data_IF_377865343874
#
_entry.id   IF_377865343874
#
_cell.length_a   1.000
_cell.length_b   1.000
_cell.length_c   1.000
_cell.angle_alpha   90.00
_cell.angle_beta   90.00
_cell.angle_gamma   90.00
#
_symmetry.space_group_name_H-M   'P 1'
#
loop_
_entity.id
_entity.type
_entity.pdbx_description
1 polymer ?
#
# COMPACT_ATOMS: atom_id res chain seq x y z
N UNK A 1 -2.89 15.46 -31.79
CA UNK A 1 -2.87 14.67 -31.58
C UNK A 1 -3.78 14.57 -30.46
N UNK A 2 -3.97 14.09 -30.67
CA UNK A 2 -4.44 13.95 -30.10
C UNK A 2 -4.19 14.00 -28.86
N UNK A 3 -4.49 14.50 -28.57
CA UNK A 3 -4.33 14.67 -27.35
C UNK A 3 -4.51 12.85 -26.75
N UNK A 4 -3.83 13.20 -26.27
CA UNK A 4 -3.62 12.27 -25.92
C UNK A 4 -3.82 12.10 -24.30
N UNK A 5 -4.64 11.51 -23.95
CA UNK A 5 -5.16 10.98 -22.98
C UNK A 5 -4.47 11.91 -22.15
N UNK A 6 -4.90 12.53 -21.73
CA UNK A 6 -4.16 13.09 -20.27
C UNK A 6 -4.86 12.28 -18.47
N UNK A 7 -5.61 11.32 -18.95
CA UNK A 7 -6.49 10.93 -17.78
C UNK A 7 -5.61 9.47 -17.69
N UNK A 8 -4.15 9.35 -16.98
CA UNK A 8 -3.89 7.89 -16.57
C UNK A 8 -4.78 7.38 -16.01
N UNK A 9 -4.36 6.16 -16.11
CA UNK A 9 -5.31 4.81 -15.37
C UNK A 9 -4.67 4.15 -14.59
N UNK A 10 -5.13 3.54 -13.48
CA UNK A 10 -4.04 2.51 -12.36
C UNK A 10 -4.97 1.65 -11.95
N UNK A 11 -4.46 0.23 -12.16
CA UNK A 11 -5.17 -1.10 -11.87
C UNK A 11 -4.68 -1.26 -10.35
N UNK A 12 -5.74 -1.43 -9.58
CA UNK A 12 -5.73 -1.92 -7.70
C UNK A 12 -5.99 -3.01 -7.33
N UNK A 13 -4.90 -3.78 -7.13
CA UNK A 13 -5.23 -5.35 -6.58
C UNK A 13 -6.22 -4.86 -4.66
N UNK A 14 -7.23 -5.74 -5.34
CA UNK A 14 -7.86 -5.83 -4.21
C UNK A 14 -8.32 -7.26 -3.32
N UNK A 15 -8.17 -7.03 -2.16
CA UNK A 15 -7.86 -8.35 -1.84
C UNK A 15 -8.97 -9.26 -1.32
N UNK A 16 -8.99 -10.08 -2.00
CA UNK A 16 -10.16 -11.56 -2.39
C UNK A 16 -11.42 -11.03 -3.66
N UNK A 17 -11.06 -10.31 -4.21
CA UNK A 17 -12.33 -9.76 -5.30
C UNK A 17 -11.11 -9.49 -6.82
N UNK A 18 -11.34 -9.04 -7.68
CA UNK A 18 -11.09 -8.72 -9.01
C UNK A 18 -10.45 -7.02 -8.48
N UNK A 19 -8.90 -7.04 -9.18
CA UNK A 19 -8.72 -5.59 -9.30
C UNK A 19 -9.43 -5.06 -10.15
N UNK A 20 -9.19 -3.53 -9.42
CA UNK A 20 -10.10 -2.42 -10.29
C UNK A 20 -9.29 -1.80 -11.35
N UNK A 21 -9.59 -0.93 -12.30
CA UNK A 21 -9.15 0.27 -12.72
C UNK A 21 -9.29 1.44 -12.47
N UNK A 22 -8.55 2.57 -12.31
CA UNK A 22 -9.28 3.70 -11.82
C UNK A 22 -8.45 4.83 -12.81
N UNK A 23 -9.24 6.13 -13.53
CA UNK A 23 -8.68 7.09 -13.51
C UNK A 23 -8.08 7.84 -12.30
N UNK A 24 -6.37 7.96 -12.63
CA UNK A 24 -6.09 8.81 -11.43
C UNK A 24 -6.51 10.34 -10.84
N UNK A 25 -7.13 10.90 -11.86
CA UNK A 25 -7.58 12.29 -11.96
C UNK A 25 -8.98 11.98 -10.91
N UNK A 26 -9.89 10.91 -11.02
CA UNK A 26 -11.03 11.24 -10.42
C UNK A 26 -10.72 10.44 -8.97
N UNK A 27 -9.73 9.96 -8.77
CA UNK A 27 -9.30 8.44 -7.65
C UNK A 27 -7.80 9.57 -6.95
N UNK A 28 -8.02 10.85 -6.58
CA UNK A 28 -6.94 11.42 -6.29
C UNK A 28 -6.27 10.85 -5.03
N UNK A 29 -4.80 11.05 -4.86
CA UNK A 29 -4.26 10.52 -3.87
C UNK A 29 -5.07 11.38 -2.13
N UNK A 30 -5.56 11.12 -0.82
CA UNK A 30 -6.08 11.39 0.07
C UNK A 30 -4.38 11.45 1.16
N UNK A 31 -4.07 10.35 1.13
CA UNK A 31 -3.24 9.80 2.18
C UNK A 31 -2.44 9.02 1.58
N UNK A 32 -1.20 8.70 2.08
CA UNK A 32 0.23 7.77 1.41
C UNK A 32 0.87 7.23 2.91
N UNK A 33 1.80 6.48 3.17
CA UNK A 33 2.80 6.42 4.21
C UNK A 33 3.45 5.66 3.23
N UNK A 34 4.57 5.53 2.92
CA UNK A 34 5.42 4.59 2.42
C UNK A 34 7.58 4.41 3.07
N UNK A 35 7.52 3.21 3.28
CA UNK A 35 9.11 3.25 3.89
C UNK A 35 9.48 2.37 2.71
N UNK A 36 10.17 3.40 2.12
CA UNK A 36 11.11 2.92 1.26
C UNK A 36 12.76 2.66 1.38
N UNK A 37 13.69 2.29 0.64
CA UNK A 37 15.23 2.07 0.91
C UNK A 37 15.14 1.91 2.55
N UNK A 38 14.86 0.81 3.01
CA UNK A 38 15.02 -0.06 4.10
C UNK A 38 15.95 -1.42 3.33
N UNK A 39 17.25 -1.18 3.73
CA UNK A 39 18.46 -2.00 3.54
C UNK A 39 18.65 -3.34 4.74
N UNK A 40 19.01 -4.43 4.23
CA UNK A 40 19.20 -4.81 5.65
C UNK A 40 20.12 -6.28 4.77
N UNK A 41 20.16 -7.37 5.87
CA UNK A 41 21.13 -8.51 5.60
C UNK A 41 20.75 -9.69 5.47
N UNK A 42 20.67 -10.69 4.91
CA UNK A 42 19.94 -11.98 5.85
C UNK A 42 21.32 -13.04 5.57
N UNK A 43 20.85 -14.18 6.09
CA UNK A 43 21.89 -15.38 6.81
C UNK A 43 22.99 -15.23 5.45
N UNK A 44 22.24 -15.32 4.04
CA UNK A 44 23.46 -15.71 3.08
C UNK A 44 24.08 -14.60 2.56
N UNK A 45 24.36 -13.29 3.85
CA UNK A 45 25.05 -12.03 3.38
C UNK A 45 25.16 -11.40 2.40
N UNK A 46 23.99 -11.97 1.75
CA UNK A 46 22.95 -10.78 0.69
C UNK A 46 22.71 -9.75 1.26
N UNK A 47 21.92 -8.48 0.34
CA UNK A 47 21.29 -7.49 0.73
C UNK A 47 20.00 -7.76 0.41
N UNK A 48 19.18 -7.58 1.18
CA UNK A 48 18.04 -7.23 1.37
C UNK A 48 17.14 -6.04 1.61
N UNK A 49 16.42 -5.70 0.47
CA UNK A 49 15.77 -4.20 0.44
C UNK A 49 14.29 -4.96 0.42
N UNK A 50 13.82 -3.97 1.48
CA UNK A 50 12.20 -3.85 1.73
C UNK A 50 11.21 -2.89 1.88
N UNK A 51 9.87 -2.65 0.79
CA UNK A 51 9.77 -1.13 0.78
C UNK A 51 8.12 -1.98 1.09
N UNK A 52 7.80 -0.58 1.93
CA UNK A 52 5.69 -0.95 2.24
C UNK A 52 5.48 0.59 1.66
N UNK A 53 4.00 0.61 1.40
CA UNK A 53 3.35 1.39 0.91
C UNK A 53 1.94 1.02 1.16
N UNK A 54 0.94 2.05 1.64
CA UNK A 54 -0.15 2.24 2.28
C UNK A 54 -0.36 3.58 1.19
N UNK A 55 -1.35 3.61 0.61
CA UNK A 55 -2.16 4.44 -0.48
C UNK A 55 -3.73 4.42 -0.08
N UNK A 56 -4.06 5.60 -0.48
CA UNK A 56 -5.64 6.43 0.09
C UNK A 56 -6.05 6.78 -1.40
N UNK A 57 -6.71 6.82 -1.69
CA UNK A 57 -7.17 7.43 -3.20
C UNK A 57 -9.03 7.49 -2.89
N UNK A 58 -9.50 8.22 -3.22
CA UNK A 58 -10.69 8.77 -2.65
C UNK A 58 -11.08 9.63 -4.27
N UNK A 59 -12.76 9.05 -4.30
CA UNK A 59 -13.08 9.63 -5.47
C UNK A 59 -14.25 10.95 -4.81
N UNK A 60 -14.94 11.60 -5.79
CA UNK A 60 -15.80 12.90 -4.82
C UNK A 60 -17.32 12.09 -4.55
N UNK A 61 -17.28 10.73 -5.49
CA UNK A 61 -18.74 10.29 -4.59
C UNK A 61 -18.52 9.40 -3.33
N UNK A 62 -17.41 9.98 -2.54
CA UNK A 62 -17.29 9.33 -1.18
C UNK A 62 -16.99 8.23 -1.14
N UNK A 63 -16.21 7.37 -1.64
CA UNK A 63 -15.99 6.24 -2.10
C UNK A 63 -14.33 6.49 -1.79
N UNK A 64 -13.56 5.29 -1.36
CA UNK A 64 -12.17 5.39 -1.18
C UNK A 64 -11.71 3.66 -1.54
N UNK A 65 -10.43 3.77 -2.05
CA UNK A 65 -9.96 2.54 -2.12
C UNK A 65 -8.24 3.04 -0.89
N UNK A 66 -8.10 1.67 -0.60
CA UNK A 66 -7.54 1.87 0.41
C UNK A 66 -6.66 0.69 -0.01
N UNK A 67 -4.76 0.47 -0.23
CA UNK A 67 -4.54 -0.27 -1.05
C UNK A 67 -2.94 -0.14 -0.53
N UNK A 68 -2.62 -1.69 -0.28
CA UNK A 68 -1.01 -1.46 -0.31
C UNK A 68 -0.27 -2.37 -0.69
N UNK A 69 1.35 -2.50 -0.65
CA UNK A 69 2.14 -3.10 -1.69
C UNK A 69 3.40 -3.30 -0.51
N UNK A 70 3.96 -4.22 -0.19
CA UNK A 70 4.97 -4.68 -0.24
C UNK A 70 6.03 -5.49 -1.05
N UNK A 71 7.08 -4.83 -0.93
CA UNK A 71 8.30 -6.05 -1.90
C UNK A 71 9.29 -6.28 -1.24
N UNK A 72 9.45 -7.56 -1.44
CA UNK A 72 10.87 -8.05 -0.96
C UNK A 72 11.79 -8.12 -1.96
N UNK A 73 13.07 -7.61 -2.14
CA UNK A 73 13.96 -7.84 -2.91
C UNK A 73 15.57 -8.20 -2.39
N UNK A 74 15.80 -9.37 -3.03
CA UNK A 74 17.22 -9.86 -2.69
C UNK A 74 18.30 -10.02 -3.53
N UNK A 75 19.79 -10.12 -3.64
CA UNK A 75 20.89 -10.96 -4.22
C UNK A 75 20.97 -12.23 -4.14
N UNK A 76 20.07 -12.98 -2.72
CA UNK A 76 20.39 -14.15 -2.31
C UNK A 76 20.19 -15.08 -3.16
N UNK A 77 21.08 -16.02 -3.79
CA UNK A 77 20.85 -16.89 -4.66
C UNK A 77 20.03 -18.23 -4.52
N UNK A 78 19.65 -18.06 -3.38
CA UNK A 78 18.22 -19.15 -3.00
C UNK A 78 16.73 -18.75 -2.24
N UNK A 79 16.96 -17.50 -2.63
CA UNK A 79 15.53 -16.37 -2.06
C UNK A 79 15.02 -15.92 -3.74
N UNK A 80 13.46 -15.90 -2.98
CA UNK A 80 12.73 -15.55 -4.20
C UNK A 80 12.11 -13.78 -3.56
N UNK A 81 12.43 -12.67 -5.29
CA UNK A 81 11.96 -11.42 -4.79
C UNK A 81 10.13 -12.00 -4.45
N UNK A 82 9.73 -10.95 -4.30
CA UNK A 82 8.21 -10.97 -4.36
C UNK A 82 7.60 -9.73 -3.99
N UNK A 83 6.28 -9.79 -4.63
CA UNK A 83 5.18 -8.73 -4.18
C UNK A 83 4.44 -9.19 -3.00
N UNK A 84 3.97 -8.40 -2.08
CA UNK A 84 2.41 -8.89 -1.89
C UNK A 84 1.77 -7.28 -1.57
N UNK A 85 0.24 -7.62 -1.99
CA UNK A 85 -0.51 -6.31 -2.64
C UNK A 85 -2.22 -6.86 -2.29
N UNK A 86 -2.47 -5.56 -1.51
CA UNK A 86 -3.88 -6.02 -0.59
C UNK A 86 -4.58 -4.81 -1.25
N UNK A 87 -6.08 -4.69 -0.98
CA UNK A 87 -6.21 -3.27 -1.06
C UNK A 87 -8.25 -3.70 -0.53
N UNK A 88 -8.84 -2.78 -0.16
CA UNK A 88 -10.47 -2.53 -0.24
C UNK A 88 -10.60 -1.36 -1.06
N UNK A 89 -12.25 -1.24 -1.38
CA UNK A 89 -12.97 -0.96 -1.72
C UNK A 89 -13.81 -0.24 -0.94
N UNK A 90 -14.37 0.78 -0.06
CA UNK A 90 -14.63 1.01 1.04
C UNK A 90 -15.41 2.84 1.00
N UNK A 91 -16.40 3.09 1.92
CA UNK A 91 -17.45 3.82 1.72
C UNK A 91 -16.47 5.09 2.84
N UNK A 92 -16.14 6.63 2.88
CA UNK A 92 -15.50 7.25 3.22
C UNK A 92 -15.61 7.17 5.10
N UNK A 93 -16.31 6.88 5.59
CA UNK A 93 -16.36 6.60 7.23
C UNK A 93 -15.73 5.66 7.67
N UNK A 94 -15.02 4.57 6.40
CA UNK A 94 -14.28 3.20 6.96
C UNK A 94 -12.97 3.40 6.44
N UNK A 95 -12.50 4.49 6.01
CA UNK A 95 -11.22 4.85 5.08
C UNK A 95 -10.19 4.09 6.90
N UNK A 96 -10.55 4.82 7.84
CA UNK A 96 -9.33 4.34 8.73
C UNK A 96 -9.53 3.21 9.53
N UNK A 97 -10.55 2.70 9.50
CA UNK A 97 -10.76 0.84 9.57
C UNK A 97 -9.88 0.36 8.45
N UNK A 98 -10.20 0.16 7.46
CA UNK A 98 -9.43 0.32 6.01
C UNK A 98 -8.30 -0.26 6.19
N UNK A 99 -6.95 1.60 6.44
CA UNK A 99 -6.28 1.23 6.56
C UNK A 99 -5.64 0.06 7.69
N UNK A 100 -6.22 -0.02 8.58
CA UNK A 100 -5.73 -0.88 9.46
C UNK A 100 -6.16 -2.61 9.31
N UNK A 101 -7.03 -2.47 8.43
CA UNK A 101 -7.29 -4.01 8.23
C UNK A 101 -6.34 -4.33 6.95
N UNK A 102 -6.33 -2.94 5.70
CA UNK A 102 -4.62 -3.30 5.05
C UNK A 102 -3.61 -3.64 5.36
N UNK A 103 -3.18 -2.85 6.11
CA UNK A 103 -1.86 -2.64 7.04
C UNK A 103 -1.50 -3.96 7.28
N UNK A 104 -2.35 -4.73 8.35
CA UNK A 104 -2.74 -5.94 9.39
C UNK A 104 -2.66 -7.01 8.35
N UNK A 105 -3.14 -6.89 7.24
CA UNK A 105 -2.97 -7.91 5.90
C UNK A 105 -2.12 -8.09 5.19
N UNK A 106 -1.08 -6.94 5.09
CA UNK A 106 0.25 -7.08 4.60
C UNK A 106 0.98 -7.70 5.42
N UNK A 107 0.92 -6.75 6.63
CA UNK A 107 2.10 -7.75 7.41
C UNK A 107 1.78 -9.19 7.76
N UNK A 108 0.68 -9.68 8.09
CA UNK A 108 0.14 -11.03 7.78
C UNK A 108 0.85 -11.83 6.94
N UNK A 109 0.80 -11.05 5.30
CA UNK A 109 1.01 -12.24 4.37
C UNK A 109 2.85 -11.62 4.01
N UNK A 110 3.49 -10.87 4.40
CA UNK A 110 4.69 -10.17 3.82
C UNK A 110 5.60 -11.96 3.87
N UNK A 111 5.99 -12.52 4.77
CA UNK A 111 6.29 -13.78 4.88
C UNK A 111 7.43 -13.51 6.27
N UNK A 112 7.92 -12.36 7.11
CA UNK A 112 8.47 -12.01 7.95
C UNK A 112 7.96 -12.34 9.14
N UNK A 113 8.84 -12.86 10.29
CA UNK A 113 8.28 -13.32 11.29
C UNK A 113 8.68 -12.28 12.59
N UNK A 114 10.22 -11.62 12.22
CA UNK A 114 10.55 -10.50 13.27
C UNK A 114 11.00 -9.43 12.91
N UNK A 115 10.37 -8.49 13.74
CA UNK A 115 11.00 -6.68 13.52
C UNK A 115 9.69 -5.85 12.40
N UNK A 116 9.31 -7.03 11.75
CA UNK A 116 8.63 -6.35 10.64
C UNK A 116 7.02 -6.00 11.04
N UNK A 117 6.48 -6.60 11.90
CA UNK A 117 5.20 -5.99 13.00
C UNK A 117 5.38 -4.62 12.79
N UNK A 118 6.58 -3.74 13.92
CA UNK A 118 6.76 -2.87 14.34
C UNK A 118 6.76 -1.80 13.03
N UNK A 119 7.23 -2.00 11.99
CA UNK A 119 7.59 -1.14 10.82
C UNK A 119 6.61 -1.20 9.89
N UNK A 120 5.47 -1.94 9.86
CA UNK A 120 4.16 -1.98 9.76
C UNK A 120 2.96 -1.15 10.46
N UNK A 121 3.16 -1.68 11.59
CA UNK A 121 2.65 -0.60 12.78
C UNK A 121 2.94 0.93 12.01
N UNK A 122 4.21 0.87 11.95
CA UNK A 122 4.53 2.41 12.18
C UNK A 122 3.93 3.23 10.79
N UNK A 123 3.79 2.65 9.77
CA UNK A 123 3.45 2.38 8.56
C UNK A 123 1.96 3.62 8.21
N UNK A 124 1.53 2.07 9.13
CA UNK A 124 -0.62 2.34 9.36
C UNK A 124 -0.47 3.96 10.26
N UNK A 125 -0.28 3.60 11.79
CA UNK A 125 -0.09 5.00 11.91
C UNK A 125 0.28 6.24 11.45
N UNK A 126 1.26 5.88 10.60
CA UNK A 126 1.66 7.60 9.56
C UNK A 126 0.92 7.62 8.54
N UNK A 127 0.42 6.40 7.83
CA UNK A 127 -0.98 6.66 6.77
C UNK A 127 -2.14 7.20 7.65
N UNK A 128 -2.75 7.14 8.84
CA UNK A 128 -3.84 7.34 9.17
C UNK A 128 -3.11 8.94 9.98
N UNK A 129 -1.97 9.52 10.18
CA UNK A 129 -1.64 10.95 10.68
C UNK A 129 -1.62 11.82 9.55
N UNK A 130 -1.64 10.92 8.34
CA UNK A 130 -1.23 12.11 6.62
C UNK A 130 -2.92 12.57 6.55
N UNK A 131 -4.16 11.39 7.09
CA UNK A 131 -5.02 11.95 6.39
C UNK A 131 -5.70 13.42 6.55
N UNK A 132 -6.06 14.33 6.22
CA UNK A 132 -6.90 15.35 6.28
C UNK A 132 -7.57 15.50 7.38
N UNK A 133 -7.08 16.77 7.83
CA UNK A 133 -8.26 17.10 9.19
C UNK A 133 -9.84 17.09 9.15
N UNK A 134 -10.40 16.59 10.27
CA UNK A 134 -11.96 16.43 9.80
C UNK A 134 -12.45 18.12 10.15
N UNK A 135 -13.12 18.57 9.77
CA UNK A 135 -13.52 19.94 9.13
C UNK A 135 -15.09 19.86 10.11
N UNK A 136 -14.90 20.34 11.57
CA UNK A 136 -16.55 20.22 12.11
C UNK A 136 -17.22 21.49 12.28
#
# INVERSE_FOLDING_TARGET
MAAQSDNPKITITLTGRRPVTVAKSEWPILAEASDFDHDGQVECQANVRERWRITVRRHEDGRAIVYGVYRYETNCRNAREYDVRGGELVEADDIEAAIQRVGAWMRDHSGHENGDAARFDAIIRECLANLPAEEL
#
